data_IF_169157765781
#
_entry.id   IF_169157765781
#
_cell.length_a   1.000
_cell.length_b   1.000
_cell.length_c   1.000
_cell.angle_alpha   90.00
_cell.angle_beta   90.00
_cell.angle_gamma   90.00
#
_symmetry.space_group_name_H-M   'P 1'
#
loop_
_entity.id
_entity.type
_entity.pdbx_description
1 polymer ?
#
# COMPACT_ATOMS: atom_id res chain seq x y z
N UNK A 1 19.36 -11.24 16.41
CA UNK A 1 18.69 -12.30 15.80
C UNK A 1 18.19 -11.89 14.80
N UNK A 2 17.02 -12.66 14.17
CA UNK A 2 16.78 -11.95 12.71
C UNK A 2 16.04 -10.46 12.08
N UNK A 3 15.97 -10.01 11.50
CA UNK A 3 15.24 -9.01 11.23
C UNK A 3 13.72 -9.55 11.16
N UNK A 4 13.33 -10.63 11.15
CA UNK A 4 11.72 -11.32 10.81
C UNK A 4 11.35 -11.44 12.53
N UNK A 5 11.94 -11.74 13.65
CA UNK A 5 11.45 -11.80 14.44
C UNK A 5 11.24 -10.12 15.36
N UNK A 6 12.15 -9.30 15.26
CA UNK A 6 11.82 -8.12 15.25
C UNK A 6 10.36 -7.36 15.01
N UNK A 7 10.26 -7.20 13.57
CA UNK A 7 8.84 -7.12 12.88
C UNK A 7 7.63 -7.80 13.68
N UNK A 8 7.95 -8.96 14.03
CA UNK A 8 6.48 -9.97 14.72
C UNK A 8 6.56 -9.30 15.75
N UNK A 9 6.97 -9.25 16.73
CA UNK A 9 7.07 -8.84 18.10
C UNK A 9 6.73 -7.39 18.32
N UNK A 10 7.32 -5.93 16.98
CA UNK A 10 6.83 -4.65 16.89
C UNK A 10 5.28 -4.80 16.97
N UNK A 11 4.64 -5.55 15.45
CA UNK A 11 3.23 -5.80 15.33
C UNK A 11 2.46 -5.75 16.56
N UNK A 12 3.10 -7.31 16.96
CA UNK A 12 2.24 -7.66 18.41
C UNK A 12 2.16 -6.77 19.47
N UNK A 13 3.19 -6.48 19.64
CA UNK A 13 3.14 -5.30 20.54
C UNK A 13 2.22 -4.08 20.17
N UNK A 14 2.39 -3.16 19.03
CA UNK A 14 1.76 -2.11 18.98
C UNK A 14 -0.20 -2.59 19.03
N UNK A 15 -0.36 -4.47 18.49
CA UNK A 15 -1.86 -4.55 18.95
C UNK A 15 -1.83 -4.49 20.42
N UNK A 16 -1.65 -5.15 21.45
CA UNK A 16 -1.14 -5.35 22.82
C UNK A 16 -1.70 -4.25 23.57
N UNK A 17 -1.20 -3.27 23.07
CA UNK A 17 -1.17 -1.77 23.31
C UNK A 17 -2.43 -1.34 23.16
N UNK A 18 -3.13 -1.44 21.98
CA UNK A 18 -4.58 -1.02 21.72
C UNK A 18 -5.47 -1.87 22.32
N UNK A 19 -5.18 -3.32 22.44
CA UNK A 19 -6.07 -3.52 23.13
C UNK A 19 -6.22 -3.41 25.29
N UNK A 20 -5.20 -3.08 25.37
CA UNK A 20 -4.68 -2.80 26.65
C UNK A 20 -5.61 -1.42 26.59
N UNK A 21 -5.54 -0.32 26.08
CA UNK A 21 -6.44 0.93 25.86
C UNK A 21 -7.54 0.77 25.50
N UNK A 22 -8.37 -0.22 24.89
CA UNK A 22 -9.39 -0.24 24.94
C UNK A 22 -10.60 -1.11 25.89
N UNK A 23 -9.64 -1.93 26.89
CA UNK A 23 -10.29 -2.67 27.65
C UNK A 23 -10.67 -4.03 27.21
N UNK A 24 -10.08 -4.80 25.79
CA UNK A 24 -11.22 -5.44 25.47
C UNK A 24 -11.05 -7.15 26.48
N UNK A 25 -12.14 -7.78 26.40
CA UNK A 25 -12.13 -9.00 27.00
C UNK A 25 -11.29 -9.64 26.70
N UNK A 26 -10.16 -10.89 27.63
CA UNK A 26 -9.11 -11.71 27.25
C UNK A 26 -9.57 -12.74 26.22
N UNK A 27 -10.89 -13.29 25.72
CA UNK A 27 -11.49 -14.22 25.21
C UNK A 27 -11.42 -13.37 24.02
N UNK A 28 -12.40 -12.22 23.71
CA UNK A 28 -12.48 -12.03 22.58
C UNK A 28 -10.49 -11.03 21.87
N UNK A 29 -9.88 -10.73 22.70
CA UNK A 29 -8.65 -10.25 22.52
C UNK A 29 -7.91 -11.43 21.88
N UNK A 30 -7.86 -12.53 22.39
CA UNK A 30 -7.09 -13.53 21.31
C UNK A 30 -7.54 -14.02 20.89
N UNK A 31 -8.83 -13.91 20.20
CA UNK A 31 -9.96 -14.32 18.57
C UNK A 31 -9.51 -13.47 17.65
N UNK A 32 -9.23 -11.87 18.41
CA UNK A 32 -8.87 -11.27 17.16
C UNK A 32 -7.18 -11.32 17.19
N UNK A 33 -6.57 -11.39 17.69
CA UNK A 33 -5.10 -11.79 18.13
C UNK A 33 -4.62 -13.37 17.14
N UNK A 34 -5.51 -14.25 16.85
CA UNK A 34 -4.81 -15.36 16.26
C UNK A 34 -5.74 -15.29 15.22
N UNK A 35 -4.70 -16.31 13.95
CA UNK A 35 -5.25 -16.69 12.59
C UNK A 35 -5.92 -17.24 12.74
N UNK A 36 -7.46 -17.24 12.00
CA UNK A 36 -8.46 -18.45 11.89
C UNK A 36 -7.87 -19.91 11.27
N UNK A 37 -6.68 -19.58 10.38
CA UNK A 37 -6.11 -20.62 9.89
C UNK A 37 -4.64 -20.38 9.10
N UNK A 38 -3.82 -21.27 9.53
CA UNK A 38 -2.38 -21.50 9.00
C UNK A 38 -2.04 -22.73 7.84
N UNK A 39 -2.15 -22.34 6.24
CA UNK A 39 -1.74 -23.62 5.48
C UNK A 39 -0.32 -23.33 5.10
N UNK A 40 0.66 -24.32 5.25
CA UNK A 40 1.68 -24.89 5.33
C UNK A 40 1.46 -26.26 4.03
N UNK A 41 1.79 -25.63 3.08
CA UNK A 41 2.15 -26.39 1.60
C UNK A 41 3.45 -26.56 0.69
N UNK A 42 3.44 -27.82 1.01
CA UNK A 42 4.74 -28.78 -0.10
C UNK A 42 4.21 -29.02 -1.35
N UNK A 43 5.05 -28.89 -2.69
CA UNK A 43 4.70 -29.26 -3.39
C UNK A 43 6.30 -29.30 -4.55
N UNK A 44 6.11 -30.59 -5.26
CA UNK A 44 7.30 -30.66 -6.25
C UNK A 44 7.08 -29.97 -7.83
N UNK A 45 8.33 -29.29 -8.37
CA UNK A 45 8.01 -28.96 -9.81
C UNK A 45 9.14 -29.71 -10.03
N UNK A 46 9.19 -30.33 -11.70
CA UNK A 46 9.58 -30.49 -12.57
C UNK A 46 10.41 -28.88 -13.30
N UNK A 47 11.37 -28.92 -13.12
CA UNK A 47 12.66 -27.71 -13.90
C UNK A 47 13.58 -27.91 -14.86
N UNK A 48 14.29 -27.16 -15.31
CA UNK A 48 14.88 -27.50 -16.66
C UNK A 48 16.29 -27.83 -15.82
N UNK A 49 16.21 -27.77 -14.72
CA UNK A 49 17.51 -28.60 -13.73
C UNK A 49 17.35 -29.76 -12.71
N UNK A 50 15.86 -30.20 -13.19
CA UNK A 50 15.61 -31.74 -12.41
C UNK A 50 13.92 -31.13 -11.30
N UNK A 51 13.67 -32.00 -10.79
CA UNK A 51 12.47 -31.53 -9.23
C UNK A 51 12.92 -31.55 -8.38
N UNK A 52 11.92 -30.22 -8.43
CA UNK A 52 12.39 -29.29 -6.88
C UNK A 52 11.65 -29.28 -6.16
N UNK A 53 11.06 -29.63 -4.83
CA UNK A 53 10.83 -29.14 -3.76
C UNK A 53 10.44 -27.91 -3.26
N UNK A 54 9.47 -27.04 -3.51
CA UNK A 54 8.91 -26.08 -2.73
C UNK A 54 8.10 -25.88 -1.49
N UNK A 55 8.06 -25.29 -0.49
CA UNK A 55 7.01 -24.80 0.95
C UNK A 55 6.74 -23.40 0.42
N UNK A 56 5.15 -23.56 0.75
CA UNK A 56 4.91 -21.93 0.70
C UNK A 56 4.01 -22.23 1.93
N UNK A 57 3.18 -21.38 2.35
CA UNK A 57 2.06 -21.02 3.80
C UNK A 57 1.36 -20.01 2.68
N UNK A 58 0.03 -19.99 3.30
CA UNK A 58 -1.29 -19.15 3.00
C UNK A 58 -2.03 -19.36 4.34
N UNK A 59 -1.84 -17.94 5.23
CA UNK A 59 -2.70 -17.22 6.07
C UNK A 59 -3.54 -16.75 6.22
N UNK A 60 -4.87 -16.63 6.67
CA UNK A 60 -6.02 -16.43 6.88
C UNK A 60 -6.17 -16.10 8.39
N UNK A 61 -6.27 -15.13 8.81
CA UNK A 61 -6.43 -14.17 9.69
C UNK A 61 -7.77 -13.69 10.41
N UNK A 62 -8.43 -13.20 9.25
CA UNK A 62 -9.78 -13.32 10.18
C UNK A 62 -11.04 -13.15 8.96
N UNK A 63 -11.81 -13.81 8.93
CA UNK A 63 -12.97 -14.25 8.24
C UNK A 63 -14.23 -13.36 8.40
N UNK A 64 -13.95 -12.33 9.12
CA UNK A 64 -15.02 -11.24 9.77
C UNK A 64 -16.07 -10.79 8.50
N UNK A 65 -15.42 -10.46 7.47
CA UNK A 65 -15.96 -10.37 6.38
C UNK A 65 -15.25 -11.13 4.99
N UNK A 66 -15.45 -11.34 4.10
CA UNK A 66 -15.02 -12.27 3.08
C UNK A 66 -15.53 -11.35 1.52
N UNK A 67 -14.39 -11.47 0.74
CA UNK A 67 -13.23 -12.44 0.74
C UNK A 67 -12.16 -12.08 1.89
N UNK A 68 -11.45 -12.57 1.95
CA UNK A 68 -9.59 -12.35 2.74
C UNK A 68 -8.91 -12.21 1.72
N UNK A 69 -8.50 -11.41 1.62
CA UNK A 69 -7.29 -9.88 0.97
C UNK A 69 -5.89 -10.10 1.67
N UNK A 70 -5.35 -10.52 0.88
CA UNK A 70 -3.52 -10.13 0.93
C UNK A 70 -2.82 -11.00 -0.05
N UNK A 71 -1.37 -10.08 -0.36
CA UNK A 71 -0.51 -10.47 -1.00
C UNK A 71 -0.06 -11.57 -0.66
N UNK A 72 0.69 -12.08 -2.18
CA UNK A 72 1.72 -13.27 -2.02
C UNK A 72 2.77 -12.90 -2.13
N UNK A 73 4.07 -12.96 -1.06
CA UNK A 73 5.55 -13.14 -1.04
C UNK A 73 6.19 -13.92 -1.15
N UNK A 74 7.34 -14.07 -2.83
CA UNK A 74 8.30 -14.49 -2.71
C UNK A 74 9.73 -13.99 -1.97
N UNK A 75 10.30 -14.56 -1.13
CA UNK A 75 11.62 -14.66 -0.61
C UNK A 75 11.98 -15.67 0.32
N UNK A 76 13.45 -15.65 0.27
CA UNK A 76 13.99 -16.70 0.64
C UNK A 76 13.73 -16.68 2.53
N UNK A 77 13.44 -15.83 2.77
CA UNK A 77 13.40 -15.57 4.24
C UNK A 77 11.91 -15.55 4.96
N UNK A 78 10.94 -15.88 3.99
CA UNK A 78 10.10 -16.30 4.75
C UNK A 78 9.66 -17.25 4.98
N UNK A 79 8.91 -17.32 6.32
CA UNK A 79 8.20 -18.15 7.28
C UNK A 79 6.79 -18.12 7.29
N UNK A 80 5.96 -19.38 8.32
CA UNK A 80 4.78 -19.48 8.89
C UNK A 80 4.56 -18.15 9.66
N UNK A 81 5.29 -17.80 10.72
CA UNK A 81 5.10 -16.67 11.60
C UNK A 81 5.21 -15.33 10.71
N UNK A 82 6.23 -15.33 9.61
CA UNK A 82 5.72 -13.62 9.05
C UNK A 82 4.55 -13.83 8.49
N UNK A 83 4.03 -14.82 7.82
CA UNK A 83 3.02 -14.67 6.61
C UNK A 83 1.76 -14.78 8.00
N UNK A 84 1.65 -15.17 9.13
CA UNK A 84 0.81 -14.47 9.93
C UNK A 84 0.73 -13.31 10.54
N UNK A 85 1.94 -12.86 10.53
CA UNK A 85 1.76 -11.10 11.40
C UNK A 85 1.82 -10.71 9.82
N UNK A 86 1.70 -10.51 9.14
CA UNK A 86 1.44 -9.92 7.84
C UNK A 86 -0.04 -9.68 7.50
N UNK A 87 -0.74 -11.11 7.46
CA UNK A 87 -2.25 -11.57 7.43
C UNK A 87 -2.90 -10.43 8.20
N UNK A 88 -2.40 -10.68 10.05
CA UNK A 88 -3.04 -9.50 10.69
C UNK A 88 -3.01 -8.79 10.57
N UNK A 89 -2.03 -7.36 9.81
CA UNK A 89 -1.98 -6.52 9.42
C UNK A 89 -2.81 -5.97 8.21
N UNK A 90 -2.63 -7.04 7.63
CA UNK A 90 -3.97 -6.85 6.30
C UNK A 90 -5.20 -6.87 7.12
N UNK A 91 -6.00 -7.35 7.64
CA UNK A 91 -7.19 -7.20 8.44
C UNK A 91 -7.79 -6.03 8.63
N UNK A 92 -6.28 -5.35 9.54
CA UNK A 92 -5.99 -4.05 10.11
C UNK A 92 -6.64 -3.01 9.19
N UNK A 93 -5.27 -3.42 8.24
CA UNK A 93 -5.43 -2.26 7.25
C UNK A 93 -6.27 -2.08 6.25
N UNK A 94 -7.21 -3.69 6.10
CA UNK A 94 -8.63 -3.51 5.42
C UNK A 94 -9.75 -2.62 5.90
N UNK A 95 -9.46 -3.02 7.14
CA UNK A 95 -10.69 -2.20 8.42
C UNK A 95 -10.50 -0.72 8.37
N UNK A 96 -8.84 -0.05 8.06
CA UNK A 96 -8.66 0.96 8.77
C UNK A 96 -9.42 1.88 7.16
N UNK A 97 -9.04 1.41 5.93
CA UNK A 97 -10.15 1.74 5.10
C UNK A 97 -11.18 1.83 4.50
N UNK A 98 -12.15 0.84 5.35
CA UNK A 98 -13.44 0.60 5.49
C UNK A 98 -13.31 -0.18 4.09
N UNK A 99 -12.60 -1.29 3.69
CA UNK A 99 -12.84 -1.95 2.50
C UNK A 99 -13.63 -3.47 3.09
N UNK A 100 -14.27 -3.94 2.40
CA UNK A 100 -15.41 -5.00 2.94
C UNK A 100 -14.10 -6.55 2.77
N UNK A 101 -13.06 -6.09 3.14
CA UNK A 101 -12.27 -7.55 3.19
C UNK A 101 -11.79 -8.24 4.55
N UNK A 102 -11.89 -9.47 4.77
CA UNK A 102 -10.96 -9.92 5.68
C UNK A 102 -9.57 -10.03 5.46
N UNK A 103 -8.72 -10.54 6.31
CA UNK A 103 -7.21 -10.72 6.36
C UNK A 103 -6.83 -12.23 6.19
N UNK A 104 -6.19 -11.65 4.67
CA UNK A 104 -4.65 -13.08 4.67
C UNK A 104 -3.52 -12.59 4.07
N UNK A 105 -2.75 -13.39 4.07
CA UNK A 105 -1.34 -13.42 3.84
C UNK A 105 -0.47 -14.69 3.00
N UNK A 106 -0.26 -14.61 1.63
CA UNK A 106 0.53 -15.74 1.60
C UNK A 106 2.09 -15.12 1.48
N UNK A 107 2.98 -16.79 1.21
CA UNK A 107 4.41 -16.84 1.01
C UNK A 107 4.50 -17.77 0.10
N UNK A 108 6.11 -17.72 -0.72
CA UNK A 108 6.58 -18.78 -0.74
C UNK A 108 7.91 -18.42 -0.74
N UNK A 109 8.63 -19.89 -0.09
CA UNK A 109 10.03 -19.36 0.22
C UNK A 109 10.79 -20.13 -1.03
N UNK A 110 11.24 -18.63 -1.66
CA UNK A 110 12.25 -18.81 -2.81
C UNK A 110 12.78 -17.72 -3.45
N UNK A 111 14.29 -17.79 -3.66
CA UNK A 111 14.79 -16.43 -4.16
C UNK A 111 13.96 -16.45 -6.10
N UNK A 112 13.22 -15.46 -6.08
CA UNK A 112 13.11 -15.44 -7.66
C UNK A 112 13.85 -15.02 -8.56
N UNK A 113 15.24 -14.84 -8.37
CA UNK A 113 16.36 -14.11 -9.22
C UNK A 113 17.40 -15.30 -9.63
N UNK A 114 16.98 -16.71 -8.97
CA UNK A 114 17.60 -17.63 -9.24
C UNK A 114 17.14 -18.78 -9.79
N UNK A 115 16.15 -17.67 -10.47
CA UNK A 115 14.80 -18.83 -11.62
C UNK A 115 14.67 -18.04 -12.93
N UNK A 116 14.51 -19.04 -13.81
CA UNK A 116 14.12 -18.39 -15.56
C UNK A 116 12.89 -17.79 -15.27
N UNK A 117 12.18 -17.08 -16.02
CA UNK A 117 11.15 -16.66 -16.23
C UNK A 117 9.90 -18.14 -16.12
N UNK A 118 10.65 -18.44 -16.93
CA UNK A 118 9.65 -20.27 -17.64
C UNK A 118 9.53 -20.92 -16.70
N UNK A 119 10.61 -21.44 -15.38
CA UNK A 119 10.96 -22.08 -14.27
C UNK A 119 9.75 -21.28 -12.99
N UNK A 120 9.53 -19.57 -13.48
CA UNK A 120 8.72 -19.06 -12.57
C UNK A 120 7.47 -19.12 -12.62
N UNK A 121 6.97 -19.22 -13.35
CA UNK A 121 5.78 -19.52 -14.46
C UNK A 121 5.30 -20.82 -13.59
N UNK A 122 5.97 -22.07 -14.03
CA UNK A 122 5.73 -23.32 -13.93
C UNK A 122 6.03 -23.61 -12.01
N UNK A 123 6.19 -22.89 -10.99
CA UNK A 123 6.67 -22.81 -10.07
C UNK A 123 5.00 -22.42 -9.74
N UNK A 124 4.67 -21.28 -9.88
CA UNK A 124 3.47 -20.56 -9.76
C UNK A 124 2.55 -21.01 -9.99
N UNK A 125 2.25 -21.67 -11.40
CA UNK A 125 0.74 -22.20 -11.59
C UNK A 125 0.86 -23.75 -10.93
N UNK A 126 2.07 -24.24 -10.53
CA UNK A 126 1.53 -25.48 -9.32
C UNK A 126 1.32 -25.20 -7.96
N UNK A 127 1.88 -23.99 -7.31
CA UNK A 127 1.70 -23.11 -5.91
C UNK A 127 0.09 -22.90 -6.27
N UNK A 128 -0.39 -22.44 -7.15
CA UNK A 128 -2.21 -21.88 -7.69
C UNK A 128 -2.84 -23.16 -7.53
N UNK A 129 -2.48 -24.00 -8.30
CA UNK A 129 -3.13 -25.62 -8.34
C UNK A 129 -3.27 -26.13 -6.92
N UNK A 130 -2.32 -26.03 -6.71
CA UNK A 130 -2.24 -26.54 -4.36
C UNK A 130 -2.98 -25.28 -4.09
N UNK A 131 -3.27 -23.74 -4.19
CA UNK A 131 -3.75 -23.15 -2.67
C UNK A 131 -5.12 -23.49 -3.78
N UNK A 132 -5.43 -23.44 -5.00
CA UNK A 132 -6.85 -23.69 -5.42
C UNK A 132 -7.49 -25.39 -5.06
N UNK A 133 -7.01 -25.98 -4.50
CA UNK A 133 -7.87 -27.21 -4.10
C UNK A 133 -7.91 -27.20 -3.12
N UNK A 134 -7.56 -26.42 -1.96
CA UNK A 134 -7.81 -25.83 -0.48
C UNK A 134 -8.97 -24.75 -0.48
N UNK A 135 -9.00 -24.48 -1.38
CA UNK A 135 -10.47 -22.92 -1.34
C UNK A 135 -9.56 -21.75 -0.57
N UNK A 136 -8.35 -21.84 -1.11
CA UNK A 136 -6.93 -20.74 -0.69
C UNK A 136 -6.91 -19.63 -2.01
N UNK A 137 -7.52 -19.95 -2.99
CA UNK A 137 -7.34 -19.33 -3.86
C UNK A 137 -9.16 -19.04 -4.63
N UNK A 138 -10.09 -18.19 -4.73
CA UNK A 138 -11.53 -18.12 -4.87
C UNK A 138 -11.83 -16.69 -4.93
N UNK A 139 -12.87 -15.75 -5.90
CA UNK A 139 -13.39 -14.84 -6.29
C UNK A 139 -14.35 -14.48 -4.99
N UNK A 140 -14.80 -15.16 -4.30
CA UNK A 140 -15.32 -15.10 -3.22
C UNK A 140 -14.65 -15.13 -1.61
N UNK A 141 -14.09 -16.02 -1.70
CA UNK A 141 -13.49 -16.64 -0.48
C UNK A 141 -12.09 -16.11 0.26
N UNK A 142 -10.79 -16.08 -1.12
CA UNK A 142 -9.69 -15.36 -0.84
C UNK A 142 -8.84 -14.82 -1.95
N UNK A 143 -8.85 -13.89 -1.95
CA UNK A 143 -8.64 -12.93 -2.60
C UNK A 143 -6.44 -12.50 -3.40
N UNK A 144 -5.59 -13.18 -3.50
CA UNK A 144 -4.23 -12.65 -3.25
C UNK A 144 -4.07 -11.78 -4.45
N UNK A 145 -2.83 -10.66 -3.72
CA UNK A 145 -2.36 -9.95 -4.72
C UNK A 145 -1.13 -9.63 -4.71
N UNK A 146 0.38 -8.78 -5.51
CA UNK A 146 1.38 -9.04 -5.56
C UNK A 146 2.10 -8.23 -3.93
N UNK A 147 3.20 -8.63 -4.01
CA UNK A 147 4.01 -8.42 -2.79
C UNK A 147 4.87 -8.26 -3.11
N UNK A 148 6.29 -8.87 -2.33
CA UNK A 148 7.66 -8.37 -2.74
C UNK A 148 8.00 -9.71 -3.51
N UNK A 149 8.80 -9.53 -4.63
CA UNK A 149 9.39 -11.12 -5.03
C UNK A 149 8.27 -11.20 -6.26
N UNK A 150 6.95 -10.49 -6.17
CA UNK A 150 5.76 -10.68 -7.20
C UNK A 150 5.68 -9.52 -7.68
N UNK A 151 4.48 -9.89 -8.84
CA UNK A 151 3.68 -8.64 -9.68
C UNK A 151 3.27 -8.58 -10.44
N UNK A 152 2.91 -8.37 -11.60
CA UNK A 152 1.95 -8.34 -12.53
C UNK A 152 1.97 -9.77 -13.80
N UNK A 153 3.13 -10.56 -13.87
CA UNK A 153 3.09 -11.63 -14.35
C UNK A 153 2.53 -12.78 -13.58
N UNK A 154 2.94 -12.46 -12.44
CA UNK A 154 2.91 -13.92 -11.22
C UNK A 154 1.37 -13.73 -10.80
N UNK A 155 0.63 -12.44 -11.37
CA UNK A 155 -0.72 -12.66 -10.80
C UNK A 155 -1.46 -13.06 -12.44
N UNK A 156 -0.63 -12.29 -13.41
CA UNK A 156 -1.33 -13.54 -14.91
C UNK A 156 -1.54 -14.57 -14.61
N UNK A 157 -0.34 -15.20 -14.42
CA UNK A 157 -0.05 -16.70 -14.04
C UNK A 157 -1.27 -17.41 -13.62
N UNK A 158 -1.37 -16.93 -12.29
CA UNK A 158 -2.85 -17.11 -11.11
C UNK A 158 -3.92 -17.21 -11.69
N UNK A 159 -4.49 -16.27 -11.97
CA UNK A 159 -5.42 -15.96 -12.81
C UNK A 159 -5.61 -16.43 -13.58
N UNK A 160 -4.84 -17.11 -14.92
CA UNK A 160 -4.74 -18.26 -15.92
C UNK A 160 -4.96 -19.39 -15.44
N UNK A 161 -4.63 -19.92 -14.07
CA UNK A 161 -4.06 -20.99 -13.76
C UNK A 161 -5.55 -21.21 -13.32
N UNK A 162 -5.80 -19.98 -12.21
CA UNK A 162 -7.50 -20.27 -11.38
C UNK A 162 -8.49 -20.64 -12.87
N UNK A 163 -8.82 -20.06 -13.65
CA UNK A 163 -9.71 -19.82 -14.48
C UNK A 163 -9.45 -21.39 -15.23
N UNK A 164 -8.23 -21.87 -15.62
CA UNK A 164 -8.44 -23.17 -16.09
C UNK A 164 -8.78 -24.30 -14.87
N UNK A 165 -8.72 -24.52 -13.91
CA UNK A 165 -9.43 -24.90 -12.86
C UNK A 165 -10.28 -24.93 -12.79
N UNK A 166 -11.05 -23.59 -13.20
CA UNK A 166 -12.90 -23.25 -12.92
C UNK A 166 -13.25 -23.02 -13.80
N UNK A 167 -13.60 -23.62 -14.91
CA UNK A 167 -13.70 -23.10 -16.61
C UNK A 167 -15.09 -22.67 -16.50
N UNK A 168 -15.70 -22.92 -15.30
CA UNK A 168 -17.58 -22.29 -15.65
C UNK A 168 -17.85 -21.07 -14.42
N UNK A 169 -16.71 -20.96 -13.93
CA UNK A 169 -16.67 -19.32 -12.96
C UNK A 169 -16.56 -18.51 -13.94
N UNK A 170 -17.70 -17.44 -14.36
CA UNK A 170 -17.89 -16.32 -14.81
C UNK A 170 -16.82 -15.40 -13.90
N UNK A 171 -16.84 -14.94 -12.92
CA UNK A 171 -15.84 -14.41 -11.91
C UNK A 171 -14.51 -14.57 -11.61
N UNK A 172 -14.10 -15.80 -12.45
CA UNK A 172 -12.63 -16.39 -12.56
C UNK A 172 -11.36 -14.99 -12.17
N UNK A 173 -11.76 -13.81 -13.32
CA UNK A 173 -10.65 -12.61 -13.02
C UNK A 173 -11.12 -12.03 -11.63
N UNK A 174 -11.95 -12.32 -10.92
CA UNK A 174 -12.01 -11.76 -9.60
C UNK A 174 -10.82 -12.23 -9.00
N UNK A 175 -10.14 -13.94 -8.77
CA UNK A 175 -9.59 -14.23 -8.07
C UNK A 175 -8.77 -14.05 -7.47
N UNK A 176 -8.01 -12.89 -8.05
CA UNK A 176 -6.26 -12.29 -7.87
C UNK A 176 -6.69 -10.98 -8.77
N UNK A 177 -5.98 -9.92 -7.60
CA UNK A 177 -5.78 -8.20 -8.35
C UNK A 177 -4.12 -7.92 -8.59
N UNK A 178 -4.30 -7.06 -9.19
CA UNK A 178 -2.65 -6.91 -9.45
C UNK A 178 -2.77 -6.96 -10.87
N UNK A 179 -3.57 -7.81 -11.42
CA UNK A 179 -3.04 -8.40 -12.92
C UNK A 179 -2.61 -7.32 -13.82
N UNK A 180 -2.26 -7.50 -15.14
CA UNK A 180 -2.10 -6.69 -16.43
C UNK A 180 -3.83 -6.24 -16.78
N UNK A 181 -3.50 -4.81 -17.06
CA UNK A 181 -4.59 -4.45 -17.60
C UNK A 181 -5.27 -4.86 -19.10
N UNK A 182 -5.08 -5.66 -19.82
CA UNK A 182 -5.36 -6.95 -20.69
C UNK A 182 -6.38 -7.90 -20.23
N UNK A 183 -5.65 -7.90 -18.93
CA UNK A 183 -6.47 -9.39 -17.79
C UNK A 183 -7.33 -8.92 -16.69
N UNK A 184 -8.14 -7.91 -17.16
CA UNK A 184 -8.95 -7.19 -16.02
C UNK A 184 -8.02 -6.44 -14.83
N UNK A 185 -7.20 -6.15 -15.03
CA UNK A 185 -6.12 -5.23 -14.30
C UNK A 185 -6.59 -3.82 -14.13
N UNK A 186 -6.98 -2.65 -13.06
CA UNK A 186 -7.43 -1.56 -13.18
C UNK A 186 -6.07 -0.75 -13.75
N UNK A 187 -6.14 0.54 -14.54
CA UNK A 187 -5.50 1.57 -14.37
C UNK A 187 -5.29 2.41 -13.10
N UNK A 188 -4.19 2.44 -12.78
CA UNK A 188 -3.92 3.45 -11.73
C UNK A 188 -3.54 2.57 -10.34
N UNK A 189 -3.30 1.28 -10.33
CA UNK A 189 -2.73 -0.11 -9.66
C UNK A 189 -1.28 0.71 -9.12
N UNK A 190 -0.63 0.75 -9.97
CA UNK A 190 1.14 0.67 -10.02
C UNK A 190 1.63 2.30 -9.35
N UNK A 191 1.03 3.56 -9.55
CA UNK A 191 0.76 4.34 -8.63
C UNK A 191 -0.02 4.32 -7.19
N UNK A 192 -1.21 3.59 -6.59
CA UNK A 192 -1.40 3.91 -6.03
C UNK A 192 -1.06 3.97 -4.61
N UNK A 193 -0.52 3.02 -3.88
CA UNK A 193 0.03 3.40 -3.05
C UNK A 193 0.90 4.42 -2.49
N UNK A 194 1.87 4.52 -3.44
CA UNK A 194 2.58 6.26 -3.65
C UNK A 194 1.75 7.37 -3.59
N UNK A 195 0.47 7.53 -4.51
CA UNK A 195 -0.64 8.14 -4.78
C UNK A 195 -1.24 8.31 -3.32
N UNK A 196 -1.16 7.11 -2.32
CA UNK A 196 -1.82 7.28 -0.97
C UNK A 196 -1.46 7.78 0.27
N UNK A 197 -0.22 7.64 0.02
CA UNK A 197 0.62 8.42 0.84
C UNK A 197 0.49 9.90 0.24
N UNK A 198 0.51 10.65 -0.80
CA UNK A 198 0.17 12.23 -0.98
C UNK A 198 -1.31 12.40 -0.30
N UNK A 199 -1.97 11.74 -0.54
CA UNK A 199 -3.39 11.93 0.25
C UNK A 199 -3.35 11.42 1.64
N UNK A 200 -3.01 11.09 2.23
CA UNK A 200 -2.80 10.22 3.73
C UNK A 200 -2.24 12.33 4.38
N UNK A 201 -1.06 12.68 3.71
CA UNK A 201 -0.45 13.42 4.01
C UNK A 201 -1.51 15.02 3.43
N UNK A 202 -1.92 15.11 2.36
CA UNK A 202 -2.95 16.64 1.57
C UNK A 202 -3.94 16.32 3.24
N UNK A 203 -4.94 14.95 3.38
CA UNK A 203 -5.84 14.76 4.65
C UNK A 203 -4.80 15.13 5.64
N UNK A 204 -4.07 15.04 6.15
CA UNK A 204 -3.28 15.46 7.69
C UNK A 204 -3.51 17.12 7.51
N UNK A 205 -2.46 17.82 6.46
CA UNK A 205 -2.28 18.79 6.27
C UNK A 205 -3.59 20.03 6.51
N UNK A 206 -4.70 19.15 5.59
CA UNK A 206 -5.99 20.30 5.41
C UNK A 206 -6.63 19.53 7.02
N UNK A 207 -6.70 19.08 7.86
CA UNK A 207 -6.98 18.85 9.38
C UNK A 207 -6.73 20.32 10.12
N UNK A 208 -7.43 19.92 11.47
CA UNK A 208 -7.23 20.64 12.84
C UNK A 208 -6.06 20.02 13.25
N UNK A 209 -5.62 18.81 12.87
CA UNK A 209 -4.30 17.77 13.72
C UNK A 209 -3.00 18.61 13.17
N UNK A 210 -2.97 19.08 12.30
CA UNK A 210 -1.21 20.40 11.91
C UNK A 210 -1.28 20.82 13.27
N UNK A 211 -2.55 21.59 13.94
CA UNK A 211 -1.80 22.35 14.84
C UNK A 211 -1.38 21.90 16.20
N UNK A 212 -1.72 20.35 16.13
CA UNK A 212 -0.34 19.55 17.34
C UNK A 212 0.74 19.41 16.67
N UNK A 213 1.41 20.02 16.10
CA UNK A 213 2.67 19.75 15.37
C UNK A 213 3.30 20.93 15.66
N UNK A 214 4.70 21.17 15.35
CA UNK A 214 5.50 22.15 15.28
C UNK A 214 5.49 22.37 13.43
N UNK A 215 4.75 21.62 12.78
CA UNK A 215 5.28 22.20 11.30
C UNK A 215 4.06 23.39 10.76
N UNK A 216 4.75 24.08 10.01
CA UNK A 216 4.29 25.50 9.54
C UNK A 216 3.65 25.38 8.19
N UNK A 217 2.91 26.14 7.88
CA UNK A 217 2.39 26.40 6.21
C UNK A 217 1.85 25.08 5.64
N UNK A 218 1.95 24.54 4.52
CA UNK A 218 1.05 23.45 3.58
C UNK A 218 2.38 22.75 3.07
N UNK A 219 1.37 21.72 2.51
CA UNK A 219 2.10 20.87 2.02
C UNK A 219 2.65 20.96 1.13
N UNK A 220 2.57 22.36 0.38
CA UNK A 220 3.65 22.58 -0.77
C UNK A 220 5.18 23.20 -0.21
N UNK A 221 4.99 23.82 0.84
CA UNK A 221 5.87 24.29 1.73
C UNK A 221 6.78 23.35 1.88
N UNK A 222 6.66 22.06 1.45
CA UNK A 222 7.77 21.11 3.19
C UNK A 222 8.33 20.50 2.22
N UNK A 223 9.97 20.29 2.59
CA UNK A 223 10.70 19.57 2.40
C UNK A 223 10.88 18.59 2.85
N UNK A 224 10.80 17.50 2.35
CA UNK A 224 10.79 16.08 2.20
C UNK A 224 12.32 15.25 1.66
N UNK A 225 12.47 14.00 2.74
CA UNK A 225 13.26 13.17 2.01
C UNK A 225 12.42 11.89 2.30
N UNK A 226 12.78 11.26 1.30
CA UNK A 226 12.28 9.40 1.17
C UNK A 226 13.33 8.84 1.04
N UNK A 227 13.08 7.54 1.88
CA UNK A 227 14.10 6.67 2.11
C UNK A 227 13.97 5.45 0.99
N UNK A 228 14.07 4.94 0.06
CA UNK A 228 13.13 3.94 -1.16
C UNK A 228 13.22 4.90 -2.27
N UNK A 229 13.09 4.81 -3.58
CA UNK A 229 13.11 4.99 -4.89
C UNK A 229 12.36 3.92 -5.26
N UNK A 230 11.72 3.07 -5.05
CA UNK A 230 11.18 2.02 -5.45
C UNK A 230 9.70 2.56 -6.05
N UNK A 231 8.81 1.49 -6.32
CA UNK A 231 7.54 1.40 -6.88
C UNK A 231 6.54 2.75 -5.77
N UNK A 232 6.74 2.44 -4.68
CA UNK A 232 6.12 3.08 -3.54
C UNK A 232 6.75 4.75 -3.16
N UNK A 233 8.04 4.84 -3.15
CA UNK A 233 8.25 6.06 -2.85
C UNK A 233 8.51 6.98 -4.18
N UNK A 234 8.90 6.42 -5.63
CA UNK A 234 8.50 7.06 -6.92
C UNK A 234 7.41 7.69 -6.78
N UNK A 235 6.81 7.39 -6.82
CA UNK A 235 5.04 7.78 -6.94
C UNK A 235 4.62 8.74 -5.88
N UNK A 236 5.46 8.43 -4.61
CA UNK A 236 5.03 9.26 -3.62
C UNK A 236 5.68 10.39 -4.11
N UNK A 237 6.84 10.57 -3.93
CA UNK A 237 7.70 11.85 -4.68
C UNK A 237 6.65 12.44 -6.00
N UNK A 238 6.40 12.25 -6.51
CA UNK A 238 5.75 12.07 -7.86
C UNK A 238 4.79 13.37 -7.53
N UNK A 239 3.81 12.29 -7.10
CA UNK A 239 2.23 12.81 -6.64
C UNK A 239 2.52 14.21 -5.44
N UNK A 240 3.57 14.26 -4.65
CA UNK A 240 4.07 15.02 -3.64
C UNK A 240 4.82 16.88 -4.89
N UNK A 241 5.76 16.50 -5.55
CA UNK A 241 6.03 17.29 -6.17
C UNK A 241 5.17 17.59 -7.03
N UNK A 242 4.11 17.07 -7.56
CA UNK A 242 3.28 18.09 -8.83
C UNK A 242 2.58 18.83 -8.24
N UNK A 243 2.42 18.41 -6.66
CA UNK A 243 1.55 19.31 -5.80
C UNK A 243 2.04 20.37 -4.98
N UNK A 244 3.58 20.87 -5.31
CA UNK A 244 4.36 21.46 -5.01
C UNK A 244 5.03 21.38 -3.98
N UNK A 245 5.47 20.63 -3.63
CA UNK A 245 6.47 19.81 -2.27
C UNK A 245 7.50 19.93 -2.75
N UNK A 246 8.97 19.80 -2.03
CA UNK A 246 10.43 19.44 -2.06
C UNK A 246 10.68 18.59 -2.25
N UNK A 247 10.97 17.73 -2.96
CA UNK A 247 11.97 16.43 -2.43
C UNK A 247 13.33 16.92 -2.76
N UNK A 248 13.96 16.69 -1.49
CA UNK A 248 15.62 17.29 -1.22
C UNK A 248 16.54 16.32 -1.15
N UNK A 249 15.79 15.18 -0.52
CA UNK A 249 17.07 13.87 -0.17
C UNK A 249 15.95 12.55 -0.74
N UNK A 250 16.92 11.82 -1.15
CA UNK A 250 16.22 10.20 -1.80
C UNK A 250 17.82 9.44 -1.05
N UNK A 251 17.19 8.61 -0.17
CA UNK A 251 18.23 7.54 -0.32
C UNK A 251 17.70 6.24 -0.46
N UNK A 252 18.97 5.35 -0.97
CA UNK A 252 18.82 4.21 -1.70
C UNK A 252 19.77 2.89 -1.12
N UNK A 253 20.04 2.01 -0.83
CA UNK A 253 20.85 0.92 -0.65
C UNK A 253 21.96 1.52 -0.38
N UNK A 254 22.75 1.27 -1.98
CA UNK A 254 23.67 1.89 -2.09
C UNK A 254 24.40 3.14 -2.40
N UNK A 255 23.44 4.21 -2.46
CA UNK A 255 23.93 5.45 -3.25
C UNK A 255 22.36 6.43 -2.56
N UNK A 256 23.12 7.49 -2.01
CA UNK A 256 22.20 8.37 -1.51
C UNK A 256 22.26 10.18 -2.24
N UNK A 257 21.30 10.86 -2.57
CA UNK A 257 21.02 11.88 -3.02
C UNK A 257 20.42 13.04 -2.42
N UNK A 258 21.18 14.01 -2.14
CA UNK A 258 20.67 15.50 -1.34
C UNK A 258 20.96 16.85 -2.17
N UNK A 259 19.92 17.84 -2.46
CA UNK A 259 19.79 19.00 -2.65
C UNK A 259 19.02 20.16 -1.90
N UNK A 260 18.81 20.92 -1.44
CA UNK A 260 18.32 21.88 -0.16
C UNK A 260 17.25 22.42 -1.22
N UNK A 261 17.88 22.70 -2.48
CA UNK A 261 17.01 23.56 -3.62
C UNK A 261 15.94 22.47 -4.12
N UNK A 262 15.80 20.92 -4.16
CA UNK A 262 14.96 20.16 -5.13
C UNK A 262 16.10 19.10 -6.09
N UNK A 263 15.64 18.09 -6.11
CA UNK A 263 15.87 16.96 -6.67
C UNK A 263 14.74 16.65 -7.93
N UNK A 264 15.56 16.47 -8.64
CA UNK A 264 15.03 15.34 -9.86
C UNK A 264 14.73 14.47 -10.20
N UNK A 265 13.75 14.02 -9.72
CA UNK A 265 13.00 12.41 -8.82
C UNK A 265 12.93 11.53 -10.30
N UNK A 266 12.73 11.97 -11.43
CA UNK A 266 12.53 11.21 -13.00
C UNK A 266 13.63 11.27 -13.51
N UNK A 267 14.92 11.88 -13.26
CA UNK A 267 16.14 12.11 -13.73
C UNK A 267 16.73 10.84 -13.02
N UNK A 268 17.00 10.81 -11.77
CA UNK A 268 17.44 9.98 -10.78
C UNK A 268 16.36 8.51 -11.02
N UNK A 269 15.20 8.47 -10.77
CA UNK A 269 15.04 7.02 -11.36
C UNK A 269 15.48 6.09 -12.39
N UNK A 270 15.42 6.88 -13.48
CA UNK A 270 15.67 6.84 -14.66
C UNK A 270 17.42 6.17 -14.39
N UNK A 271 18.44 7.49 -13.90
CA UNK A 271 19.43 7.04 -13.15
C UNK A 271 20.07 5.66 -12.90
N UNK A 272 19.23 5.33 -11.49
CA UNK A 272 19.14 4.15 -11.23
C UNK A 272 18.78 2.94 -11.61
N UNK A 273 17.50 3.45 -12.70
CA UNK A 273 17.34 1.94 -13.97
C UNK A 273 18.31 1.72 -15.01
N UNK A 274 19.24 2.55 -15.14
CA UNK A 274 20.38 2.38 -15.77
C UNK A 274 21.93 1.77 -15.37
N UNK A 275 21.50 1.46 -13.82
CA UNK A 275 22.05 1.19 -13.20
C UNK A 275 23.64 2.31 -12.95
N UNK A 276 23.78 3.09 -13.36
CA UNK A 276 24.69 4.36 -13.13
C UNK A 276 24.83 4.46 -11.57
N UNK A 277 26.13 5.07 -11.32
CA UNK A 277 26.69 5.24 -9.64
C UNK A 277 26.25 6.56 -9.59
N UNK A 278 26.10 6.62 -8.34
CA UNK A 278 25.56 8.17 -7.84
C UNK A 278 26.50 9.46 -7.87
N UNK A 279 27.78 8.96 -7.92
CA UNK A 279 28.89 9.63 -8.55
C UNK A 279 28.83 10.20 -9.93
N UNK A 280 28.34 9.98 -10.79
CA UNK A 280 28.19 10.34 -11.98
C UNK A 280 27.22 10.88 -12.34
N UNK A 281 26.31 11.26 -11.49
CA UNK A 281 25.06 12.01 -11.35
C UNK A 281 25.17 13.44 -11.96
N UNK A 282 24.41 13.61 -13.16
CA UNK A 282 25.18 15.52 -13.25
C UNK A 282 25.34 16.53 -12.71
N UNK A 283 24.11 16.52 -11.65
CA UNK A 283 23.89 17.84 -10.76
C UNK A 283 24.22 17.31 -9.27
N UNK A 284 24.98 16.51 -9.33
CA UNK A 284 25.51 16.03 -7.68
C UNK A 284 26.73 15.96 -7.66
N UNK A 285 27.23 17.21 -7.00
CA UNK A 285 28.73 17.19 -6.77
C UNK A 285 29.46 16.75 -6.18
N UNK A 286 29.14 16.03 -5.01
CA UNK A 286 29.18 15.51 -3.46
C UNK A 286 28.68 14.47 -3.30
N UNK A 287 29.65 13.24 -3.05
CA UNK A 287 28.66 12.00 -2.54
C UNK A 287 28.36 11.66 -1.57
N UNK A 288 26.95 11.84 -1.16
CA UNK A 288 26.02 11.78 0.34
C UNK A 288 26.04 10.42 1.06
N UNK A 289 26.77 10.12 2.04
CA UNK A 289 26.53 8.84 2.86
C UNK A 289 24.89 8.50 2.99
N UNK A 290 24.46 7.53 3.21
CA UNK A 290 23.27 6.92 3.77
C UNK A 290 22.87 8.12 5.49
N UNK A 291 23.82 8.08 6.10
CA UNK A 291 23.80 8.99 7.27
C UNK A 291 23.71 9.98 7.56
N UNK A 292 24.34 10.55 6.76
CA UNK A 292 24.28 12.19 6.33
C UNK A 292 23.08 12.68 5.50
N UNK A 293 22.25 11.95 4.87
CA UNK A 293 20.94 12.21 4.40
C UNK A 293 19.85 11.98 4.85
N UNK A 294 20.09 10.86 5.76
CA UNK A 294 18.99 10.60 7.02
C UNK A 294 19.32 11.74 8.14
N UNK A 295 20.30 11.96 8.56
CA UNK A 295 20.46 12.90 9.41
C UNK A 295 20.24 14.67 9.23
N UNK A 296 19.97 14.85 8.20
CA UNK A 296 19.40 16.06 7.19
C UNK A 296 18.25 16.56 7.27
N UNK A 297 18.31 18.11 8.07
CA UNK A 297 16.96 18.87 8.37
C UNK A 297 15.85 18.44 7.31
N UNK A 298 14.84 18.03 7.25
CA UNK A 298 13.50 18.07 6.79
C UNK A 298 12.38 18.03 7.37
N UNK A 299 10.93 18.74 7.01
CA UNK A 299 10.03 18.78 7.45
C UNK A 299 9.19 17.19 7.75
N UNK A 300 9.19 15.88 6.31
CA UNK A 300 8.96 15.19 6.24
C UNK A 300 9.68 14.20 6.01
N UNK A 301 10.13 12.70 6.85
CA UNK A 301 10.71 11.94 6.11
C UNK A 301 9.60 10.67 5.95
N UNK A 302 9.69 10.34 4.58
CA UNK A 302 9.01 8.88 3.84
C UNK A 302 9.81 7.30 4.15
N UNK A 303 9.82 6.84 4.77
CA UNK A 303 10.75 5.26 4.77
C UNK A 303 9.43 4.30 3.74
N UNK A 304 9.62 4.33 2.59
CA UNK A 304 9.64 3.71 1.22
C UNK A 304 10.43 2.26 1.34
N UNK A 305 11.32 2.02 1.78
CA UNK A 305 12.47 1.09 1.25
C UNK A 305 11.67 -0.24 1.70
N UNK A 306 12.00 -0.87 3.29
CA UNK A 306 11.74 -2.01 3.75
C UNK A 306 11.02 -1.94 4.87
N UNK A 307 10.96 -3.43 5.96
CA UNK A 307 10.69 -3.18 7.05
C UNK A 307 12.07 -3.04 7.98
N UNK A 308 11.70 -2.28 9.33
CA UNK A 308 13.08 -2.03 10.26
C UNK A 308 13.87 -1.56 10.00
N UNK A 309 13.67 -0.09 9.16
CA UNK A 309 14.55 0.69 8.64
C UNK A 309 15.21 1.74 9.36
N UNK A 310 13.89 2.08 10.70
CA UNK A 310 14.42 2.97 11.61
C UNK A 310 14.27 2.09 12.46
N UNK A 311 15.35 2.06 13.58
CA UNK A 311 15.53 1.07 14.71
C UNK A 311 16.32 2.07 15.95
N UNK A 312 16.53 0.95 17.02
CA UNK A 312 17.33 1.71 18.14
C UNK A 312 18.69 2.30 17.83
N UNK A 313 18.94 2.02 16.68
CA UNK A 313 20.51 2.41 16.74
C UNK A 313 20.86 3.38 15.93
N UNK A 314 19.23 4.24 15.12
CA UNK A 314 19.85 5.32 14.47
C UNK A 314 18.18 6.51 14.17
N UNK A 315 17.49 6.04 15.30
CA UNK A 315 16.47 6.76 15.49
C UNK A 315 16.61 8.11 15.68
N UNK A 316 17.50 8.41 16.41
CA UNK A 316 18.30 9.26 17.57
C UNK A 316 19.10 10.46 15.97
N UNK A 317 19.21 9.62 15.20
CA UNK A 317 19.64 11.06 14.23
C UNK A 317 18.54 11.83 12.98
N UNK A 318 17.51 11.17 13.25
CA UNK A 318 16.65 11.55 12.29
C UNK A 318 16.25 12.82 12.67
N UNK A 319 16.09 13.86 11.89
CA UNK A 319 16.04 15.37 12.35
C UNK A 319 14.94 15.99 11.33
N UNK A 320 13.16 15.48 11.75
CA UNK A 320 12.60 15.63 10.99
C UNK A 320 10.91 15.63 11.83
N UNK A 321 10.19 16.80 11.45
CA UNK A 321 8.89 16.94 12.82
C UNK A 321 7.38 15.58 12.46
N UNK A 322 7.34 14.84 10.88
CA UNK A 322 6.60 14.23 10.48
C UNK A 322 7.26 13.52 9.68
N UNK A 323 6.66 11.62 10.07
CA UNK A 323 7.36 10.78 9.00
C UNK A 323 5.54 9.82 9.17
N UNK A 324 5.84 9.72 7.64
CA UNK A 324 4.79 8.97 6.77
C UNK A 324 5.37 8.07 6.06
N UNK A 325 4.64 6.66 6.60
CA UNK A 325 5.42 5.26 6.67
C UNK A 325 4.63 4.76 5.19
N UNK A 326 5.55 4.54 4.20
CA UNK A 326 5.23 3.95 3.08
C UNK A 326 5.78 2.62 2.60
N UNK A 327 6.96 2.13 3.63
CA UNK A 327 7.01 0.70 3.89
C UNK A 327 5.92 0.20 4.88
N UNK A 328 6.12 -1.04 4.77
CA UNK A 328 5.32 -1.66 6.28
C UNK A 328 6.32 -2.18 7.17
N UNK A 329 5.83 -1.37 8.66
CA UNK A 329 6.72 -1.41 9.46
C UNK A 329 7.66 -1.08 9.26
N UNK A 330 8.64 0.13 8.99
CA UNK A 330 9.65 0.52 8.69
C UNK A 330 10.20 0.74 9.99
N UNK A 331 9.54 1.13 11.64
CA UNK A 331 9.75 1.52 12.61
C UNK A 331 9.74 0.55 12.98
N UNK A 332 10.64 0.21 14.47
CA UNK A 332 9.80 -0.56 15.48
C UNK A 332 9.71 -0.17 16.63
N UNK A 333 9.25 -0.87 17.57
CA UNK A 333 8.32 -0.42 18.35
C UNK A 333 8.69 0.92 19.66
N UNK A 334 10.25 0.24 19.28
CA UNK A 334 11.30 1.69 20.25
C UNK A 334 10.97 2.87 19.79
N UNK A 335 11.53 2.55 18.45
CA UNK A 335 11.72 3.64 17.45
C UNK A 335 10.31 4.68 17.32
N UNK A 336 9.22 4.12 17.51
CA UNK A 336 7.97 4.96 17.55
C UNK A 336 7.40 5.25 18.97
N UNK A 337 8.07 4.67 20.04
CA UNK A 337 7.51 5.44 20.91
C UNK A 337 8.63 6.30 21.08
N UNK A 338 9.86 6.35 21.02
CA UNK A 338 10.66 7.15 21.29
C UNK A 338 10.69 8.51 20.54
N UNK A 339 9.97 8.92 19.23
CA UNK A 339 9.99 9.14 18.21
C UNK A 339 8.46 10.09 18.92
N UNK A 340 7.61 9.35 19.10
CA UNK A 340 6.22 10.40 19.46
C UNK A 340 6.56 11.05 21.10
N UNK A 341 7.76 10.25 21.71
CA UNK A 341 8.25 11.07 22.93
C UNK A 341 8.48 12.48 22.51
N UNK A 342 9.16 12.61 22.03
CA UNK A 342 9.99 13.73 21.20
C UNK A 342 9.54 14.53 20.04
N UNK A 343 8.03 14.75 20.18
CA UNK A 343 6.64 15.04 19.58
C UNK A 343 6.85 15.25 17.94
N UNK A 344 7.86 13.94 17.43
CA UNK A 344 7.81 13.41 15.93
C UNK A 344 6.31 12.66 15.54
N UNK A 345 5.30 13.76 14.80
CA UNK A 345 4.33 13.11 14.58
C UNK A 345 4.45 11.92 13.72
N UNK A 346 3.84 10.79 13.55
CA UNK A 346 3.79 9.55 12.59
C UNK A 346 2.43 8.98 12.12
N UNK A 347 1.91 9.24 10.77
CA UNK A 347 1.35 8.57 9.72
C UNK A 347 1.60 7.31 9.81
N UNK A 348 1.00 6.39 10.23
CA UNK A 348 1.49 4.85 10.17
C UNK A 348 0.72 4.04 9.11
N UNK A 349 1.38 3.02 8.81
CA UNK A 349 1.73 2.52 7.36
C UNK A 349 0.20 1.91 7.85
N UNK A 350 -0.22 1.36 8.63
CA UNK A 350 -1.61 0.98 8.67
C UNK A 350 -2.87 1.51 7.71
N UNK A 351 -2.65 2.96 7.24
CA UNK A 351 -3.62 3.89 6.91
C UNK A 351 -2.25 4.70 5.46
N UNK A 352 -0.95 4.82 5.80
CA UNK A 352 -0.27 6.09 4.68
C UNK A 352 -0.19 4.93 3.26
N UNK A 353 0.39 3.75 3.67
CA UNK A 353 0.47 3.00 2.07
C UNK A 353 -1.05 1.76 1.80
N UNK A 354 -2.03 2.55 2.81
CA UNK A 354 -3.06 1.61 2.47
C UNK A 354 -3.79 2.10 0.77
N UNK A 355 -3.33 2.95 0.08
CA UNK A 355 -3.96 3.22 -1.47
C UNK A 355 -3.63 1.74 -2.39
N UNK A 356 -2.95 0.89 -2.10
CA UNK A 356 -2.90 -0.36 -2.78
C UNK A 356 -4.25 -1.28 -2.61
N UNK A 357 -4.32 -1.12 -1.43
CA UNK A 357 -5.34 -1.90 -0.91
C UNK A 357 -6.72 -1.21 -1.72
N UNK A 358 -6.75 0.30 -1.41
CA UNK A 358 -7.80 0.85 -2.05
C UNK A 358 -8.13 0.79 -3.06
N UNK A 359 -7.76 0.46 -4.53
CA UNK A 359 -7.26 0.28 -5.81
C UNK A 359 -7.21 -1.02 -6.17
N UNK A 360 -6.71 -1.73 -5.39
CA UNK A 360 -7.16 -3.89 -5.32
C UNK A 360 -8.80 -3.94 -5.08
N UNK A 361 -9.25 -3.22 -4.30
CA UNK A 361 -10.68 -3.45 -4.01
C UNK A 361 -11.64 -3.12 -5.29
N UNK A 362 -11.03 -1.89 -5.78
CA UNK A 362 -11.75 -1.57 -6.83
C UNK A 362 -11.76 -2.69 -8.28
N UNK A 363 -10.80 -2.66 -8.44
CA UNK A 363 -10.08 -3.87 -9.43
C UNK A 363 -10.87 -5.00 -9.13
N UNK A 364 -11.29 -5.46 -8.00
CA UNK A 364 -11.76 -6.52 -7.32
C UNK A 364 -13.50 -6.49 -7.77
N UNK A 365 -14.08 -5.38 -7.62
CA UNK A 365 -15.23 -5.11 -7.76
C UNK A 365 -15.10 -4.99 -9.38
N UNK A 366 -14.36 -4.57 -10.47
CA UNK A 366 -14.73 -4.23 -11.20
C UNK A 366 -14.67 -5.65 -12.25
N UNK A 367 -13.95 -6.51 -11.86
CA UNK A 367 -13.95 -7.92 -12.38
C UNK A 367 -15.04 -8.60 -12.30
N UNK A 368 -15.92 -8.59 -10.88
CA UNK A 368 -17.11 -9.03 -10.69
C UNK A 368 -18.90 -8.42 -11.39
N UNK A 369 -18.10 -7.10 -11.52
CA UNK A 369 -19.14 -6.28 -12.22
C UNK A 369 -18.88 -6.77 -13.67
N UNK A 370 -18.11 -7.26 -14.63
CA UNK A 370 -17.93 -7.65 -15.72
C UNK A 370 -17.47 -6.07 -16.69
N UNK A 371 -17.43 -5.18 -16.13
CA UNK A 371 -17.54 -3.74 -16.98
C UNK A 371 -16.73 -2.81 -16.44
N UNK A 372 -16.16 -1.89 -17.51
CA UNK A 372 -14.88 -1.02 -16.82
C UNK A 372 -15.56 0.35 -16.40
N UNK A 373 -14.95 0.79 -15.35
CA UNK A 373 -15.63 2.36 -14.64
C UNK A 373 -15.83 3.45 -15.88
N UNK A 374 -16.70 4.05 -15.54
CA UNK A 374 -17.16 5.52 -16.54
C UNK A 374 -17.73 5.93 -17.64
N UNK A 375 -17.44 3.53 -18.44
CA UNK A 375 -17.72 3.39 -19.64
C UNK A 375 -19.07 4.11 -20.26
N UNK A 376 -19.93 3.54 -19.26
CA UNK A 376 -21.62 3.82 -19.52
C UNK A 376 -21.79 5.43 -19.25
N UNK A 377 -21.39 5.73 -18.64
CA UNK A 377 -21.46 7.68 -18.05
C UNK A 377 -20.53 8.74 -19.22
N UNK A 378 -19.53 8.13 -19.32
CA UNK A 378 -18.68 8.53 -20.40
C UNK A 378 -19.62 9.41 -21.54
N UNK A 379 -20.47 9.64 -22.13
CA UNK A 379 -20.54 9.96 -23.32
C UNK A 379 -21.87 10.91 -22.89
N UNK A 380 -22.44 10.56 -22.20
CA UNK A 380 -23.80 11.20 -20.80
C UNK A 380 -22.86 12.60 -20.78
N UNK A 381 -21.70 12.35 -19.78
CA UNK A 381 -21.10 13.85 -19.44
C UNK A 381 -20.42 13.98 -20.69
N UNK A 382 -19.77 13.46 -21.65
CA UNK A 382 -19.38 14.54 -23.05
C UNK A 382 -20.78 14.93 -23.47
N UNK A 383 -21.76 14.61 -23.50
CA UNK A 383 -23.03 15.53 -24.03
C UNK A 383 -23.59 16.36 -22.80
N UNK A 384 -23.81 16.37 -21.72
CA UNK A 384 -23.85 17.58 -20.74
C UNK A 384 -22.94 18.59 -20.75
N UNK A 385 -21.77 18.17 -20.91
CA UNK A 385 -20.22 19.04 -20.79
C UNK A 385 -20.99 19.88 -22.29
N UNK A 386 -21.12 19.07 -23.26
CA UNK A 386 -21.12 19.96 -24.46
C UNK A 386 -22.30 21.08 -24.75
N UNK A 387 -23.35 20.55 -23.48
CA UNK A 387 -24.51 21.16 -23.77
C UNK A 387 -24.20 22.70 -22.72
N UNK A 388 -23.45 22.68 -21.81
CA UNK A 388 -23.21 23.20 -20.67
C UNK A 388 -22.19 24.38 -21.59
N UNK A 389 -21.11 24.17 -22.16
CA UNK A 389 -20.72 24.97 -22.89
C UNK A 389 -21.20 25.99 -23.81
N UNK A 390 -22.57 25.31 -24.75
CA UNK A 390 -23.01 25.81 -25.48
C UNK A 390 -24.16 27.23 -24.96
N UNK A 391 -24.35 26.46 -24.09
CA UNK A 391 -25.48 27.42 -22.98
C UNK A 391 -24.44 28.65 -22.61
N UNK A 392 -23.40 28.34 -21.88
CA UNK A 392 -22.37 29.48 -22.17
C UNK A 392 -21.77 30.16 -23.01
N UNK A 393 -21.25 30.00 -24.21
CA UNK A 393 -21.28 30.66 -25.46
C UNK A 393 -22.51 31.31 -25.78
N UNK A 394 -24.01 30.71 -25.97
CA UNK A 394 -25.39 31.67 -26.05
C UNK A 394 -25.05 33.00 -25.38
N UNK A 395 -25.14 32.78 -23.69
CA UNK A 395 -25.30 33.57 -22.58
C UNK A 395 -24.44 34.59 -22.37
N UNK A 396 -22.98 34.18 -23.19
CA UNK A 396 -22.12 35.51 -22.72
C UNK A 396 -21.74 35.87 -23.81
N UNK A 397 -22.11 35.52 -25.41
CA UNK A 397 -21.78 36.08 -26.10
C UNK A 397 -20.05 35.96 -27.05
N UNK A 398 -19.35 35.16 -25.78
CA UNK A 398 -18.13 35.09 -25.87
C UNK A 398 -17.46 33.14 -26.37
N UNK A 399 -17.24 32.99 -28.01
CA UNK A 399 -16.70 31.58 -28.38
C UNK A 399 -15.45 31.02 -27.35
N UNK A 400 -15.88 29.81 -26.89
CA UNK A 400 -14.50 29.11 -26.24
C UNK A 400 -13.90 28.39 -27.29
N UNK A 401 -12.70 28.66 -27.08
CA UNK A 401 -11.46 28.14 -28.14
C UNK A 401 -12.10 26.28 -28.31
N UNK A 402 -11.28 25.67 -29.58
CA UNK A 402 -11.49 24.79 -29.90
C UNK A 402 -10.66 23.78 -28.46
N UNK A 403 -9.68 24.14 -28.16
CA UNK A 403 -8.94 23.38 -27.35
C UNK A 403 -9.53 23.52 -25.82
N UNK A 404 -10.14 24.44 -25.18
CA UNK A 404 -10.93 24.39 -23.84
C UNK A 404 -12.16 23.71 -24.33
N UNK A 405 -13.06 23.36 -25.00
CA UNK A 405 -13.61 22.29 -25.72
C UNK A 405 -13.78 21.18 -25.46
N UNK A 406 -12.38 21.31 -26.20
CA UNK A 406 -12.39 19.44 -26.06
C UNK A 406 -11.65 18.86 -24.77
N UNK A 407 -11.13 20.14 -24.15
CA UNK A 407 -10.48 19.77 -22.83
C UNK A 407 -11.68 19.43 -21.42
N UNK A 408 -12.83 20.63 -21.91
CA UNK A 408 -13.84 20.42 -20.82
C UNK A 408 -15.06 19.11 -21.49
N UNK A 409 -15.05 18.88 -22.84
CA UNK A 409 -16.11 18.00 -23.37
C UNK A 409 -15.37 16.65 -22.86
N UNK A 410 -14.45 16.51 -22.43
CA UNK A 410 -13.88 14.64 -22.10
C UNK A 410 -14.49 14.39 -20.94
N UNK A 411 -14.71 13.36 -20.91
CA UNK A 411 -15.98 13.05 -20.15
C UNK A 411 -14.44 11.82 -19.18
N UNK A 412 -14.70 11.52 -17.51
CA UNK A 412 -13.54 11.17 -16.83
C UNK A 412 -12.84 9.66 -17.78
N UNK A 413 -11.66 9.66 -17.46
CA UNK A 413 -11.14 8.10 -17.89
C UNK A 413 -11.58 7.44 -16.55
N UNK A 414 -11.03 6.23 -16.90
CA UNK A 414 -10.69 4.99 -15.56
C UNK A 414 -9.75 5.47 -14.72
N UNK A 415 -8.73 5.92 -14.97
CA UNK A 415 -7.53 6.68 -14.23
C UNK A 415 -8.21 7.76 -13.49
N UNK A 416 -9.06 8.52 -14.12
CA UNK A 416 -9.39 9.73 -13.18
C UNK A 416 -10.71 9.02 -12.00
N UNK A 417 -11.24 8.24 -12.20
CA UNK A 417 -12.02 7.54 -11.70
C UNK A 417 -11.59 6.92 -10.27
N UNK A 418 -10.56 6.03 -10.12
CA UNK A 418 -9.20 5.28 -10.04
C UNK A 418 -9.17 6.31 -8.62
N UNK A 419 -8.03 7.43 -8.99
CA UNK A 419 -8.08 8.32 -8.23
C UNK A 419 -8.73 9.40 -7.73
N UNK A 420 -10.22 9.38 -8.10
CA UNK A 420 -11.11 10.20 -7.44
C UNK A 420 -11.29 8.97 -6.47
N UNK A 421 -11.81 8.07 -6.51
CA UNK A 421 -12.32 7.04 -5.49
C UNK A 421 -11.11 7.04 -4.46
N UNK A 422 -9.49 6.65 -5.06
CA UNK A 422 -8.78 6.52 -4.03
C UNK A 422 -8.59 7.46 -2.65
N UNK A 423 -8.51 8.97 -3.49
CA UNK A 423 -8.98 10.42 -2.75
C UNK A 423 -9.45 10.18 -1.59
N UNK A 424 -10.84 9.89 -2.10
CA UNK A 424 -11.87 9.99 -1.25
C UNK A 424 -12.10 8.76 -0.23
N UNK A 425 -11.53 7.62 -0.37
CA UNK A 425 -11.55 6.55 0.56
C UNK A 425 -10.05 7.12 1.23
N UNK A 426 -9.52 7.43 0.79
CA UNK A 426 -8.16 8.08 1.94
C UNK A 426 -8.70 8.80 2.81
N UNK A 427 -9.39 9.96 2.20
CA UNK A 427 -9.72 11.25 3.04
C UNK A 427 -10.60 10.81 3.98
N UNK A 428 -11.84 9.86 3.78
CA UNK A 428 -12.70 9.94 4.93
C UNK A 428 -12.11 8.86 5.90
N UNK A 429 -10.83 8.08 5.23
CA UNK A 429 -10.70 6.91 6.64
C UNK A 429 -9.58 7.86 7.85
N UNK A 430 -8.96 8.80 6.72
CA UNK A 430 -8.06 9.78 7.95
C UNK A 430 -9.29 11.14 9.24
N UNK A 431 -10.25 11.47 8.40
CA UNK A 431 -10.83 11.86 8.82
C UNK A 431 -11.71 11.41 10.11
N UNK A 432 -12.26 9.53 9.92
CA UNK A 432 -12.26 8.95 11.07
C UNK A 432 -11.60 8.74 12.17
N UNK A 433 -10.40 8.39 11.90
CA UNK A 433 -8.86 8.70 12.62
C UNK A 433 -8.89 9.76 13.94
N UNK A 434 -8.98 11.05 12.86
CA UNK A 434 -8.84 12.10 13.27
C UNK A 434 -9.63 12.31 15.03
N UNK A 435 -11.48 11.81 14.51
CA UNK A 435 -12.35 11.83 15.00
C UNK A 435 -12.20 11.19 16.21
N UNK A 436 -11.38 10.23 15.99
CA UNK A 436 -11.57 8.89 17.28
C UNK A 436 -9.68 9.75 18.23
N UNK A 437 -9.28 10.24 17.43
CA UNK A 437 -7.87 10.53 17.89
C UNK A 437 -8.21 11.61 18.57
N UNK A 438 -8.80 12.95 18.31
CA UNK A 438 -9.65 13.55 18.72
C UNK A 438 -10.40 13.45 20.40
N UNK A 439 -10.85 12.92 20.22
CA UNK A 439 -12.00 12.90 21.28
C UNK A 439 -11.89 11.62 22.65
N UNK A 440 -10.57 11.36 22.12
CA UNK A 440 -10.22 10.13 22.90
C UNK A 440 -8.92 10.69 23.63
N UNK A 441 -8.19 11.31 22.93
CA UNK A 441 -6.81 12.05 22.91
C UNK A 441 -5.58 10.28 23.54
N UNK A 442 -5.83 9.50 22.40
CA UNK A 442 -5.11 8.67 22.17
C UNK A 442 -3.47 9.36 22.13
N UNK A 443 -2.18 8.52 22.34
CA UNK A 443 -0.90 8.70 22.40
C UNK A 443 -0.46 9.01 21.03
N UNK A 444 -1.08 8.06 19.96
CA UNK A 444 -0.59 8.19 18.37
C UNK A 444 -1.72 7.87 17.93
N UNK A 445 -1.48 8.39 16.33
CA UNK A 445 -2.35 7.85 15.30
C UNK A 445 -2.15 6.56 15.12
N UNK A 446 -0.93 5.92 15.38
CA UNK A 446 -1.13 4.55 15.36
C UNK A 446 -2.18 4.02 16.20
N UNK A 447 -1.46 3.93 17.69
CA UNK A 447 -2.40 3.49 18.39
C UNK A 447 -4.04 3.72 17.58
N UNK A 448 -4.33 4.90 17.58
CA UNK A 448 -5.58 5.07 16.93
C UNK A 448 -6.33 4.23 15.94
N UNK A 449 -5.44 4.26 14.60
CA UNK A 449 -5.37 3.14 13.82
C UNK A 449 -5.30 2.05 14.29
N UNK A 450 -4.86 1.27 14.62
CA UNK A 450 -5.29 0.20 15.55
C UNK A 450 -7.00 0.26 16.16
N UNK A 451 -6.56 0.96 17.42
CA UNK A 451 -7.75 1.04 17.91
C UNK A 451 -9.43 1.20 16.94
N UNK A 452 -9.39 1.82 15.86
CA UNK A 452 -10.50 1.72 14.58
C UNK A 452 -10.64 0.80 14.36
N UNK A 453 -9.49 -0.29 13.78
CA UNK A 453 -9.90 -1.39 13.66
C UNK A 453 -10.41 -2.63 14.01
N UNK A 454 -9.86 -2.30 15.41
CA UNK A 454 -10.17 -3.32 16.26
C UNK A 454 -11.65 -3.25 17.07
N UNK A 455 -12.26 -1.70 16.93
CA UNK A 455 -13.38 -1.84 16.70
C UNK A 455 -14.57 -1.91 15.89
N UNK A 456 -14.45 -2.01 14.94
CA UNK A 456 -14.73 -2.66 13.79
C UNK A 456 -14.79 -4.43 14.16
N UNK A 457 -13.83 -4.52 14.52
CA UNK A 457 -13.90 -6.37 14.31
C UNK A 457 -14.65 -6.61 15.11
N UNK A 458 -14.34 -6.29 16.52
CA UNK A 458 -15.46 -6.11 17.88
C UNK A 458 -16.92 -6.15 17.39
N UNK A 459 -17.21 -5.17 16.83
CA UNK A 459 -18.94 -4.91 16.17
C UNK A 459 -19.21 -6.37 15.11
N UNK A 460 -18.29 -6.59 14.38
CA UNK A 460 -18.40 -7.69 13.63
C UNK A 460 -18.40 -8.54 14.27
N UNK A 461 -17.85 -9.31 15.21
CA UNK A 461 -17.93 -10.64 16.16
C UNK A 461 -18.82 -10.39 17.21
N UNK A 462 -19.36 -9.94 17.51
CA UNK A 462 -20.17 -9.57 18.43
C UNK A 462 -22.18 -10.07 17.30
N UNK A 463 -21.84 -9.15 16.23
CA UNK A 463 -23.06 -9.06 15.53
C UNK A 463 -23.45 -11.20 14.70
N UNK A 464 -22.11 -11.63 14.68
CA UNK A 464 -22.25 -13.37 14.64
C UNK A 464 -22.09 -14.05 16.05
N UNK A 465 -22.54 -13.20 17.08
CA UNK A 465 -22.35 -13.71 18.49
C UNK A 465 -21.26 -14.58 19.42
N UNK A 466 -20.33 -13.88 19.03
CA UNK A 466 -18.86 -14.06 19.22
C UNK A 466 -18.06 -12.88 20.57
#
# INVERSE_FOLDING_TARGET
>A
MGSNNVFIKSVTKMFDNAIQTLGVEKGLANQIKSCNSTHTIRFGVKLTDGIKVFTGWRAVHSEHLEPVKGGIRYSPAVSASEVEAMAMLMTFKNAVIDVPFGGSKGGLKINPSKYSEEDLEKITRRFTEELVKRGLISPSLNVPAPDMGTGKKEMAWIADEYKRLNPHDINAYACVTGKPENMGGVDGRTEATGRGIFFALNSFFNSSDLKKTKIKGNLKSQKIIIEGLGKVGYFAAKALRDHGATIIGIIEKDQSFYNPKGLDIDLIRTWLNESSEAKDYPNQKELFSKDEVFSAACDIFIPAATEGTITEDNFHLLNTKLICEGANGPLTSRADQFLNDKGVLIIPDLYANAGGVAVSYFEWVRNLQHMRFGRMEKRRKEYENASLLSVIETSTGSKISSQTKNLLNQGPSEIDLVRSGLEDMMTEAYENMSEIWNENKYDSLRTTAYIYSIKKLIESYRNIGI
#
